data_IF_168884536121
#
_entry.id   IF_168884536121
#
_cell.length_a   1.000
_cell.length_b   1.000
_cell.length_c   1.000
_cell.angle_alpha   90.00
_cell.angle_beta   90.00
_cell.angle_gamma   90.00
#
_symmetry.space_group_name_H-M   'P 1'
#
loop_
_entity.id
_entity.type
_entity.pdbx_description
1 polymer ?
#
# COMPACT_ATOMS: atom_id res chain seq x y z
N UNK A 1 27.05 -19.23 5.63
CA UNK A 1 25.60 -19.36 4.75
C UNK A 1 24.77 -17.55 4.85
N UNK A 2 24.85 -17.04 4.22
CA UNK A 2 24.53 -15.89 4.17
C UNK A 2 22.64 -16.16 3.97
N UNK A 3 21.69 -15.32 4.70
CA UNK A 3 20.51 -15.17 4.66
C UNK A 3 20.03 -14.17 4.45
N UNK A 4 19.71 -14.17 2.78
CA UNK A 4 19.20 -12.77 2.10
C UNK A 4 17.70 -12.66 2.89
N UNK A 5 17.71 -11.73 3.90
CA UNK A 5 16.18 -10.95 3.98
C UNK A 5 15.53 -10.70 2.64
N UNK A 6 14.41 -12.00 2.76
CA UNK A 6 13.18 -11.41 1.73
C UNK A 6 13.06 -10.22 1.58
N UNK A 7 13.23 -9.50 0.11
CA UNK A 7 12.47 -8.07 0.21
C UNK A 7 10.58 -7.95 -0.27
N UNK A 8 10.14 -7.05 0.59
CA UNK A 8 9.20 -6.74 0.31
C UNK A 8 8.77 -6.45 -0.67
N UNK A 9 7.65 -7.07 -1.42
CA UNK A 9 7.85 -6.52 -3.09
C UNK A 9 6.35 -6.23 -2.92
N UNK A 10 6.61 -4.63 -3.50
CA UNK A 10 5.23 -3.40 -3.18
C UNK A 10 5.17 -2.78 -4.89
N UNK A 11 3.86 -2.54 -4.39
CA UNK A 11 3.61 -2.09 -5.62
C UNK A 11 2.78 -0.60 -5.18
N UNK A 12 2.92 0.48 -5.72
CA UNK A 12 3.16 1.76 -5.34
C UNK A 12 1.78 2.80 -6.67
N UNK A 13 0.31 3.04 -5.70
CA UNK A 13 -0.64 3.35 -6.36
C UNK A 13 -0.94 4.56 -5.97
N UNK A 14 -0.99 6.01 -6.60
CA UNK A 14 -1.21 7.35 -6.23
C UNK A 14 -1.51 7.95 -7.84
N UNK A 15 -2.60 8.47 -7.81
CA UNK A 15 -2.11 9.76 -9.11
C UNK A 15 -2.01 11.18 -9.09
N UNK A 16 -1.23 11.80 -7.69
CA UNK A 16 -0.50 12.29 -7.42
C UNK A 16 0.79 12.15 -8.15
N UNK A 17 1.34 12.56 -9.10
CA UNK A 17 2.89 12.11 -9.82
C UNK A 17 3.99 12.14 -8.64
N UNK A 18 3.85 14.24 -8.32
CA UNK A 18 4.46 14.47 -8.13
C UNK A 18 5.17 14.02 -6.16
N UNK A 19 3.83 13.66 -5.59
CA UNK A 19 4.11 12.99 -4.34
C UNK A 19 4.47 11.25 -4.43
N UNK A 20 3.84 10.79 -5.93
CA UNK A 20 4.22 9.00 -6.08
C UNK A 20 5.92 9.16 -6.37
N UNK A 21 6.06 10.14 -7.41
CA UNK A 21 7.78 9.72 -7.15
C UNK A 21 8.67 10.20 -5.75
N UNK A 22 8.04 11.35 -4.76
CA UNK A 22 8.86 11.57 -3.69
C UNK A 22 8.44 10.15 -2.76
N UNK A 23 7.07 9.39 -2.91
CA UNK A 23 7.16 8.50 -2.20
C UNK A 23 8.13 6.98 -2.71
N UNK A 24 8.28 7.12 -3.50
CA UNK A 24 9.08 6.05 -4.35
C UNK A 24 10.39 6.01 -3.98
N UNK A 25 11.08 7.42 -4.33
CA UNK A 25 12.33 7.81 -3.94
C UNK A 25 12.52 7.16 -2.25
N UNK A 26 11.85 7.45 -1.54
CA UNK A 26 11.90 7.44 -0.16
C UNK A 26 11.77 5.61 -0.02
N UNK A 27 11.02 5.20 -0.86
CA UNK A 27 10.58 3.40 -0.80
C UNK A 27 11.95 2.78 -1.04
N UNK A 28 12.43 3.33 -1.96
CA UNK A 28 13.72 2.86 -2.88
C UNK A 28 15.14 3.25 -1.58
N UNK A 29 15.08 4.08 -0.80
CA UNK A 29 15.84 3.98 0.44
C UNK A 29 15.76 2.78 1.39
N UNK A 30 14.28 2.09 1.24
CA UNK A 30 14.44 1.54 2.76
C UNK A 30 15.04 0.25 1.57
N UNK A 31 16.00 -0.64 2.78
CA UNK A 31 16.68 -1.59 2.19
C UNK A 31 16.20 -3.32 1.95
N UNK A 32 15.05 -3.21 2.51
CA UNK A 32 14.12 -4.57 2.51
C UNK A 32 13.00 -3.94 1.77
N UNK A 33 12.62 -3.48 0.90
CA UNK A 33 11.72 -2.89 0.00
C UNK A 33 11.95 -2.75 -0.91
N UNK A 34 11.43 -3.80 -2.01
CA UNK A 34 11.47 -3.49 -3.93
C UNK A 34 9.58 -2.72 -4.29
N UNK A 35 10.06 -1.77 -5.07
CA UNK A 35 9.21 -1.19 -5.99
C UNK A 35 8.96 -2.08 -6.94
N UNK A 36 7.97 -2.76 -7.28
CA UNK A 36 7.74 -3.81 -8.83
C UNK A 36 7.43 -2.69 -9.91
N UNK A 37 6.72 -1.45 -9.31
CA UNK A 37 5.49 -0.74 -10.46
C UNK A 37 4.79 0.64 -9.42
N UNK A 38 4.97 1.31 -10.50
CA UNK A 38 4.12 2.48 -9.83
C UNK A 38 2.49 2.26 -10.68
N UNK A 39 1.49 2.45 -10.07
CA UNK A 39 0.24 2.59 -11.29
C UNK A 39 -0.26 4.17 -10.54
N UNK A 40 -1.68 4.79 -11.10
CA UNK A 40 -1.96 5.97 -11.21
C UNK A 40 -3.31 5.83 -10.50
N UNK A 41 -3.67 4.75 -10.60
CA UNK A 41 -5.20 4.69 -10.15
C UNK A 41 -5.42 2.74 -10.08
N UNK A 42 -6.66 2.48 -9.62
CA UNK A 42 -6.88 1.27 -9.06
C UNK A 42 -7.19 0.10 -10.43
N UNK A 43 -7.79 0.68 -11.48
CA UNK A 43 -7.77 -0.40 -12.53
C UNK A 43 -6.27 -0.68 -12.76
N UNK A 44 -5.46 0.92 -13.54
CA UNK A 44 -4.06 -0.07 -13.29
C UNK A 44 -3.19 -0.64 -12.95
N UNK A 45 -3.76 -0.72 -11.44
CA UNK A 45 -3.30 -1.44 -10.27
C UNK A 45 -3.62 -2.70 -10.57
N UNK A 46 -4.82 -3.32 -10.90
CA UNK A 46 -5.30 -4.47 -11.40
C UNK A 46 -4.51 -4.73 -12.69
N UNK A 47 -5.01 -4.34 -13.69
CA UNK A 47 -3.82 -4.60 -14.92
C UNK A 47 -2.50 -5.16 -14.66
N UNK A 48 -2.27 -4.08 -13.96
CA UNK A 48 -0.46 -4.77 -13.78
C UNK A 48 -0.08 -6.04 -12.95
N UNK A 49 -0.81 -6.08 -11.90
CA UNK A 49 -0.95 -7.12 -10.83
C UNK A 49 -1.28 -8.26 -11.96
N UNK A 50 -2.10 -8.37 -12.69
CA UNK A 50 -2.69 -10.01 -13.62
C UNK A 50 -1.51 -9.72 -14.77
N UNK A 51 -0.59 -9.06 -14.88
CA UNK A 51 0.78 -9.17 -15.66
C UNK A 51 1.50 -9.78 -15.00
N UNK A 52 1.64 -10.03 -13.60
CA UNK A 52 3.00 -10.58 -13.11
C UNK A 52 2.46 -12.32 -12.70
N UNK A 53 3.64 -12.69 -12.63
CA UNK A 53 3.61 -13.92 -12.77
C UNK A 53 3.19 -14.19 -10.99
N UNK A 54 3.58 -13.68 -10.23
CA UNK A 54 3.59 -13.52 -8.97
C UNK A 54 2.82 -12.21 -8.06
N UNK A 55 1.40 -12.25 -7.27
CA UNK A 55 1.20 -10.90 -6.83
C UNK A 55 2.34 -10.00 -5.94
N UNK A 56 2.20 -8.73 -6.15
CA UNK A 56 3.16 -7.85 -4.66
C UNK A 56 2.52 -8.37 -3.33
N UNK A 57 3.93 -8.35 -2.30
CA UNK A 57 3.41 -8.74 -1.13
C UNK A 57 2.42 -7.75 -0.08
N UNK A 58 2.71 -6.22 -0.90
CA UNK A 58 1.88 -5.10 -0.25
C UNK A 58 1.66 -4.15 -1.04
N UNK A 59 0.54 -3.41 -1.35
CA UNK A 59 0.15 -2.52 -2.10
C UNK A 59 -0.06 -1.28 -1.13
N UNK A 60 0.76 -0.51 -2.02
CA UNK A 60 0.54 0.82 -0.90
C UNK A 60 0.09 2.11 -1.62
N UNK A 61 -1.46 2.29 -0.88
CA UNK A 61 -2.49 2.90 -2.19
C UNK A 61 -2.91 4.26 -1.42
N UNK A 62 -2.94 5.47 -2.42
CA UNK A 62 -4.36 6.38 -2.17
C UNK A 62 -5.58 5.84 -2.26
N UNK A 63 -6.06 6.63 -1.09
CA UNK A 63 -7.64 6.50 -1.12
C UNK A 63 -8.54 7.24 -2.16
N UNK A 64 -7.69 8.45 -2.67
CA UNK A 64 -8.87 9.10 -3.33
C UNK A 64 -8.14 9.20 -4.54
N UNK A 65 -8.47 8.32 -5.65
CA UNK A 65 -8.16 8.45 -7.11
C UNK A 65 -9.34 8.19 -8.13
N UNK A 66 -8.98 8.50 -9.00
CA UNK A 66 -9.62 8.48 -10.21
C UNK A 66 -10.45 6.72 -10.80
N UNK A 67 -11.20 6.74 -11.53
CA UNK A 67 -11.85 5.62 -12.33
C UNK A 67 -11.93 3.93 -11.07
N UNK A 68 -11.01 4.03 -10.27
CA UNK A 68 -11.28 2.88 -9.07
C UNK A 68 -10.70 3.68 -7.58
N UNK A 69 -11.06 4.31 -7.00
CA UNK A 69 -10.61 4.55 -5.73
C UNK A 69 -9.84 3.68 -4.75
N UNK A 70 -9.59 4.21 -3.96
CA UNK A 70 -8.87 2.94 -2.84
C UNK A 70 -9.59 1.94 -2.15
N UNK A 71 -10.85 2.78 -1.89
CA UNK A 71 -12.01 1.30 -1.28
C UNK A 71 -12.50 0.31 -1.84
N UNK A 72 -13.03 0.53 -3.46
CA UNK A 72 -13.41 0.42 -4.42
C UNK A 72 -12.08 -1.11 -4.39
N UNK A 73 -11.00 -0.23 -5.11
CA UNK A 73 -9.61 -0.91 -5.44
C UNK A 73 -9.42 -2.26 -3.83
N UNK A 74 -9.62 -1.56 -2.72
CA UNK A 74 -9.19 -2.89 -1.64
C UNK A 74 -10.47 -3.75 -1.90
N UNK A 75 -11.74 -3.42 -1.83
CA UNK A 75 -12.67 -4.63 -1.89
C UNK A 75 -12.50 -5.52 -3.19
N UNK A 76 -11.59 -5.00 -4.41
CA UNK A 76 -11.45 -6.00 -5.52
C UNK A 76 -10.05 -6.74 -5.23
N UNK A 77 -9.63 -6.74 -4.75
CA UNK A 77 -8.11 -6.87 -4.50
C UNK A 77 -8.49 -7.91 -2.83
N UNK A 78 -9.38 -7.94 -2.36
CA UNK A 78 -9.41 -8.67 -1.37
C UNK A 78 -10.01 -9.90 -2.02
N UNK A 79 -10.90 -9.83 -2.99
CA UNK A 79 -11.85 -10.70 -3.96
C UNK A 79 -10.70 -11.76 -4.61
N UNK A 80 -9.84 -11.08 -5.32
CA UNK A 80 -9.01 -11.70 -6.14
C UNK A 80 -7.65 -12.24 -6.15
N UNK A 81 -7.44 -11.34 -4.96
CA UNK A 81 -6.08 -11.35 -4.50
C UNK A 81 -6.01 -11.41 -2.73
N UNK A 82 -6.21 -12.21 -2.05
CA UNK A 82 -6.51 -12.58 -0.69
C UNK A 82 -5.51 -12.10 0.12
N UNK A 83 -4.32 -12.60 -0.51
CA UNK A 83 -3.16 -12.93 0.04
C UNK A 83 -2.21 -11.12 0.35
N UNK A 84 -2.51 -10.66 -1.01
CA UNK A 84 -2.31 -9.32 -1.15
C UNK A 84 -2.14 -8.45 0.03
N UNK A 85 -1.30 -7.75 0.68
CA UNK A 85 -1.92 -6.93 1.80
C UNK A 85 -1.73 -5.41 0.87
N UNK A 86 -2.40 -4.66 2.35
CA UNK A 86 -3.19 -3.00 1.77
C UNK A 86 -2.98 -2.46 2.82
N UNK A 87 -2.19 -1.49 2.29
CA UNK A 87 -2.15 -0.53 3.26
C UNK A 87 -2.43 1.27 2.33
N UNK A 88 -3.32 1.75 3.26
CA UNK A 88 -3.94 2.87 2.43
C UNK A 88 -3.31 4.15 3.30
N UNK A 89 -2.84 4.62 2.37
CA UNK A 89 -2.04 6.31 2.25
C UNK A 89 -3.01 7.30 2.12
N UNK A 90 -2.89 8.48 2.93
CA UNK A 90 -4.14 9.32 2.84
C UNK A 90 -3.87 11.05 3.31
N UNK A 91 -4.69 12.01 3.05
CA UNK A 91 -4.60 13.21 3.58
C UNK A 91 -5.96 13.53 4.65
N UNK A 92 -6.92 11.79 4.82
CA UNK A 92 -8.00 12.03 5.57
C UNK A 92 -7.81 11.46 6.77
N UNK A 93 -8.48 11.86 8.12
CA UNK A 93 -7.83 11.41 9.69
C UNK A 93 -9.60 10.95 10.03
N UNK A 94 -10.28 11.08 9.73
CA UNK A 94 -11.45 10.48 10.41
C UNK A 94 -11.77 9.24 10.85
N UNK A 95 -12.04 8.83 11.56
CA UNK A 95 -11.87 7.37 12.46
C UNK A 95 -12.84 6.33 11.96
N UNK A 96 -14.21 7.22 11.23
CA UNK A 96 -14.83 6.56 10.54
C UNK A 96 -14.68 5.68 9.03
N UNK A 97 -13.83 6.56 8.60
CA UNK A 97 -13.27 6.26 7.50
C UNK A 97 -12.04 5.03 7.89
N UNK A 98 -11.32 5.67 8.69
CA UNK A 98 -10.35 4.78 8.67
C UNK A 98 -10.65 3.05 9.23
N UNK A 99 -12.19 3.21 10.01
CA UNK A 99 -12.96 1.71 10.58
C UNK A 99 -13.19 1.21 9.86
N UNK A 100 -14.21 1.66 8.45
CA UNK A 100 -14.41 1.33 7.42
C UNK A 100 -13.57 0.64 6.78
N UNK A 101 -12.37 1.02 6.04
CA UNK A 101 -11.34 0.69 5.43
C UNK A 101 -10.96 -0.76 6.07
N UNK A 102 -10.74 -0.46 7.27
CA UNK A 102 -10.18 -1.88 8.32
C UNK A 102 -11.36 -3.10 8.29
N UNK A 103 -12.62 -2.79 8.06
CA UNK A 103 -13.78 -4.10 8.07
C UNK A 103 -13.58 -3.87 6.37
N UNK A 104 -13.15 -3.19 5.67
CA UNK A 104 -13.21 -3.90 4.15
C UNK A 104 -11.77 -4.66 3.84
N UNK A 105 -11.17 -4.88 4.67
CA UNK A 105 -9.82 -5.45 5.06
C UNK A 105 -8.78 -5.04 4.48
N UNK A 106 -8.38 -3.87 4.41
CA UNK A 106 -7.14 -3.09 4.32
C UNK A 106 -6.22 -3.58 5.66
N UNK A 107 -5.05 -3.62 5.86
CA UNK A 107 -4.15 -4.18 6.69
C UNK A 107 -3.36 -2.83 7.40
N UNK A 108 -3.76 -1.55 7.01
CA UNK A 108 -3.00 -0.26 7.33
C UNK A 108 -3.02 0.87 6.85
N UNK A 109 -3.16 2.55 8.02
CA UNK A 109 -3.60 2.92 7.60
C UNK A 109 -2.55 4.48 7.88
N UNK A 110 -1.63 5.53 6.97
CA UNK A 110 -1.16 6.33 7.04
C UNK A 110 -1.98 7.47 6.84
N UNK A 111 -1.17 8.38 7.18
CA UNK A 111 -1.73 9.54 6.70
C UNK A 111 0.00 10.49 5.85
N UNK A 112 -0.45 11.29 4.84
CA UNK A 112 0.23 11.19 3.83
C UNK A 112 1.55 12.37 4.04
N UNK A 113 1.39 12.89 5.36
CA UNK A 113 2.62 13.55 6.36
C UNK A 113 2.82 12.64 7.61
N UNK A 114 3.00 11.14 7.55
CA UNK A 114 3.77 10.41 7.94
C UNK A 114 5.25 10.28 7.87
N UNK A 115 6.11 10.28 8.98
CA UNK A 115 7.45 10.28 8.65
C UNK A 115 7.91 8.94 8.18
N UNK A 116 9.00 8.76 7.66
CA UNK A 116 9.88 7.73 6.66
C UNK A 116 9.49 6.58 7.83
N UNK A 117 10.22 6.47 9.08
CA UNK A 117 9.94 5.41 10.01
C UNK A 117 8.70 4.92 10.17
N UNK A 118 7.70 5.70 10.05
CA UNK A 118 5.80 5.33 10.58
C UNK A 118 5.93 4.66 9.06
N UNK A 119 5.98 5.04 7.78
CA UNK A 119 5.76 4.23 6.32
C UNK A 119 6.40 2.96 6.14
N UNK A 120 7.72 2.71 6.81
CA UNK A 120 8.47 1.73 6.79
C UNK A 120 7.80 0.64 7.92
N UNK A 121 7.23 0.99 8.76
CA UNK A 121 6.52 0.79 10.06
C UNK A 121 5.33 -0.27 9.60
N UNK A 122 4.42 0.83 8.73
CA UNK A 122 3.24 0.44 8.57
C UNK A 122 3.63 -0.72 7.26
N UNK A 123 4.31 -0.93 6.58
CA UNK A 123 4.44 -1.95 5.43
C UNK A 123 5.50 -3.10 6.28
N UNK A 124 6.29 -3.03 6.90
CA UNK A 124 6.37 -4.15 7.67
C UNK A 124 5.57 -4.85 8.64
N UNK A 125 4.77 -3.91 9.36
CA UNK A 125 3.57 -4.85 9.85
C UNK A 125 2.68 -5.32 9.38
N UNK A 126 2.01 -4.52 7.97
CA UNK A 126 1.06 -5.29 6.85
C UNK A 126 1.73 -6.72 6.46
N UNK A 127 2.87 -6.59 6.18
CA UNK A 127 4.07 -7.59 5.36
C UNK A 127 3.92 -8.98 6.63
N UNK A 128 4.11 -8.71 7.86
CA UNK A 128 3.92 -9.81 8.96
C UNK A 128 2.37 -10.75 9.04
N UNK A 129 1.71 -9.56 8.67
CA UNK A 129 0.57 -10.11 9.28
C UNK A 129 -0.01 -9.49 10.43
N UNK A 130 0.69 -8.65 11.00
CA UNK A 130 0.38 -8.22 12.26
C UNK A 130 -1.38 -7.28 12.58
N UNK A 131 -1.63 -7.01 12.99
CA UNK A 131 -3.17 -6.60 13.68
C UNK A 131 -3.04 -4.87 12.93
N UNK A 132 -4.24 -4.57 12.52
CA UNK A 132 -4.22 -3.20 11.60
C UNK A 132 -3.72 -1.91 12.15
N UNK A 133 -2.87 -1.30 11.78
CA UNK A 133 -1.76 -0.40 12.39
C UNK A 133 -2.40 1.09 11.44
N UNK A 134 -3.10 1.70 12.32
CA UNK A 134 -3.19 3.08 11.86
C UNK A 134 -2.59 4.32 12.11
N UNK A 135 -1.86 5.05 11.58
CA UNK A 135 -0.73 5.95 12.41
C UNK A 135 -1.21 7.29 11.39
N UNK A 136 -2.17 7.80 12.77
CA UNK A 136 -2.95 9.55 12.49
C UNK A 136 -2.60 10.30 13.61
N UNK A 137 -1.66 10.83 12.93
CA UNK A 137 -1.08 12.22 13.93
C UNK A 137 -0.29 11.60 14.74
#
# INVERSE_FOLDING_TARGET
MTFSASLIRLALVDDHLLFRKGLRALLEGFSNVEVLFEASDGQELLECIDALPIPPDVVLMDLQMPVLDGLQTTRLLRAQYPQVRIVIISMHDEPELIEQLRSEGAHGYLLKNANPDEVRGAIEAAHTGESFCAVVG
#
